data_IF_861127480787
#
_entry.id   IF_861127480787
#
_cell.length_a   1.000
_cell.length_b   1.000
_cell.length_c   1.000
_cell.angle_alpha   90.00
_cell.angle_beta   90.00
_cell.angle_gamma   90.00
#
_symmetry.space_group_name_H-M   'P 1'
#
loop_
_entity.id
_entity.type
_entity.pdbx_description
1 polymer ?
#
# COMPACT_ATOMS: atom_id res chain seq x y z
N UNK A 1 -29.20 38.10 3.12
CA UNK A 1 -30.14 37.65 2.52
C UNK A 1 -29.15 36.21 1.86
N UNK A 2 -29.99 34.88 2.63
CA UNK A 2 -29.29 33.34 1.87
C UNK A 2 -29.41 34.01 0.28
N UNK A 3 -28.36 33.52 -0.96
CA UNK A 3 -28.90 33.49 -2.16
C UNK A 3 -30.11 32.40 -2.76
N UNK A 4 -30.26 31.70 -1.35
CA UNK A 4 -31.19 30.57 -1.73
C UNK A 4 -32.60 29.86 -0.78
N UNK A 5 -33.27 29.63 -1.59
CA UNK A 5 -34.47 29.10 -0.89
C UNK A 5 -34.49 28.12 -0.27
N UNK A 6 -33.93 27.88 0.66
CA UNK A 6 -33.39 26.74 1.77
C UNK A 6 -34.58 25.59 2.29
N UNK A 7 -36.02 25.95 1.68
CA UNK A 7 -36.94 25.22 1.42
C UNK A 7 -37.17 24.10 0.63
N UNK A 8 -36.75 24.42 -0.42
CA UNK A 8 -36.50 23.57 -1.49
C UNK A 8 -35.57 22.50 -1.58
N UNK A 9 -34.17 22.58 -0.71
CA UNK A 9 -33.20 21.69 -0.74
C UNK A 9 -33.48 20.70 -0.19
N UNK A 10 -33.21 19.21 -0.77
CA UNK A 10 -33.42 17.74 -0.18
C UNK A 10 -33.03 18.04 1.24
N UNK A 11 -33.14 16.99 2.08
CA UNK A 11 -32.81 16.73 3.46
C UNK A 11 -31.90 15.93 3.31
N UNK A 12 -30.49 16.12 4.30
CA UNK A 12 -29.34 15.37 4.00
C UNK A 12 -29.66 13.86 3.76
N UNK A 13 -30.49 13.32 5.18
CA UNK A 13 -30.81 11.86 5.11
C UNK A 13 -29.90 10.94 5.73
N UNK A 14 -28.38 11.51 5.74
CA UNK A 14 -27.32 10.61 6.32
C UNK A 14 -27.64 9.82 7.94
N UNK A 15 -26.86 9.29 7.82
CA UNK A 15 -27.04 8.18 9.10
C UNK A 15 -26.45 9.10 10.37
N UNK A 16 -26.78 9.91 11.13
CA UNK A 16 -26.06 10.33 12.23
C UNK A 16 -25.21 9.87 13.22
N UNK A 17 -24.60 9.91 14.37
CA UNK A 17 -24.04 9.59 15.32
C UNK A 17 -25.39 8.46 16.38
N UNK A 18 -26.51 8.83 16.43
CA UNK A 18 -27.38 8.62 17.22
C UNK A 18 -28.35 7.69 15.89
N UNK A 19 -27.69 7.46 14.88
CA UNK A 19 -28.49 6.19 14.35
C UNK A 19 -29.76 6.72 13.62
N UNK A 20 -29.99 8.00 13.66
CA UNK A 20 -31.28 8.86 13.24
C UNK A 20 -31.09 9.36 11.94
N UNK A 21 -32.02 9.96 10.84
CA UNK A 21 -31.41 10.48 9.61
C UNK A 21 -31.37 11.41 10.00
N UNK A 22 -30.24 12.21 9.52
CA UNK A 22 -29.75 13.89 8.88
C UNK A 22 -30.85 14.77 8.59
N UNK A 23 -31.29 15.40 9.55
CA UNK A 23 -32.32 16.59 9.37
C UNK A 23 -31.94 17.90 8.46
N UNK A 24 -30.49 18.00 8.33
CA UNK A 24 -29.95 19.29 8.05
C UNK A 24 -30.37 19.08 6.27
N UNK A 25 -30.27 20.69 5.67
CA UNK A 25 -30.57 20.76 4.46
C UNK A 25 -29.51 20.60 3.77
N UNK A 26 -29.51 19.57 2.80
CA UNK A 26 -28.54 19.31 1.80
C UNK A 26 -28.08 20.55 0.68
N UNK A 27 -27.35 19.98 0.09
CA UNK A 27 -26.60 20.46 -1.43
C UNK A 27 -27.69 20.26 -2.32
N UNK A 28 -27.46 21.55 -3.48
CA UNK A 28 -28.14 20.63 -4.37
C UNK A 28 -26.92 19.95 -5.73
N UNK A 29 -25.56 20.05 -5.26
CA UNK A 29 -24.59 19.39 -5.63
C UNK A 29 -24.88 17.95 -5.44
N UNK A 30 -24.77 17.35 -4.38
CA UNK A 30 -24.77 15.90 -4.03
C UNK A 30 -25.69 15.25 -2.80
N UNK A 31 -26.82 16.66 -2.22
CA UNK A 31 -27.85 16.10 -1.65
C UNK A 31 -27.36 16.28 -0.42
N UNK A 32 -26.10 16.23 0.52
CA UNK A 32 -25.60 16.06 1.78
C UNK A 32 -25.58 17.10 1.70
N UNK A 33 -25.63 17.58 3.60
CA UNK A 33 -25.20 18.74 3.98
C UNK A 33 -23.35 18.88 4.13
N UNK A 34 -23.27 20.26 4.57
CA UNK A 34 -22.27 20.84 4.72
C UNK A 34 -21.33 19.50 5.65
N UNK A 35 -21.84 18.97 6.83
CA UNK A 35 -21.24 18.64 7.95
C UNK A 35 -20.96 16.45 7.44
N UNK A 36 -21.71 16.19 5.90
CA UNK A 36 -21.65 14.68 6.26
C UNK A 36 -21.50 14.69 3.85
N UNK A 37 -20.56 15.92 4.08
CA UNK A 37 -19.96 15.86 2.67
C UNK A 37 -20.41 16.80 1.69
N UNK A 38 -21.76 17.75 2.10
CA UNK A 38 -21.97 18.48 1.17
C UNK A 38 -21.21 19.47 0.31
N UNK A 39 -19.90 19.34 1.16
CA UNK A 39 -19.11 20.38 0.30
C UNK A 39 -17.65 19.42 -0.47
N UNK A 40 -17.85 18.49 -0.30
CA UNK A 40 -17.15 17.55 -0.64
C UNK A 40 -17.40 17.15 -2.32
N UNK A 41 -16.12 17.15 -3.60
CA UNK A 41 -16.37 17.22 -4.52
C UNK A 41 -16.60 15.64 -5.10
N UNK A 42 -16.10 14.72 -4.18
CA UNK A 42 -15.87 13.64 -4.47
C UNK A 42 -14.80 13.17 -4.73
N UNK A 43 -14.17 11.80 -4.90
CA UNK A 43 -12.54 12.20 -5.68
C UNK A 43 -12.69 12.23 -6.87
N UNK A 44 -11.61 12.84 -7.68
CA UNK A 44 -11.42 12.62 -8.98
C UNK A 44 -10.71 11.77 -9.35
N UNK A 45 -9.17 11.67 -8.97
CA UNK A 45 -8.48 10.49 -9.01
C UNK A 45 -8.52 9.29 -9.00
N UNK A 46 -8.80 8.32 -10.25
CA UNK A 46 -8.33 6.84 -9.68
C UNK A 46 -8.50 6.10 -8.69
N UNK A 47 -7.02 6.41 -7.80
CA UNK A 47 -6.64 6.13 -6.81
C UNK A 47 -7.83 6.44 -5.77
N UNK A 48 -7.99 7.84 -5.87
CA UNK A 48 -9.34 8.64 -4.60
C UNK A 48 -10.52 7.66 -5.24
N UNK A 49 -10.59 7.44 -6.03
CA UNK A 49 -12.41 6.59 -6.22
C UNK A 49 -12.19 5.43 -5.73
N UNK A 50 -11.00 4.52 -5.71
CA UNK A 50 -10.89 3.39 -5.07
C UNK A 50 -10.49 3.32 -3.69
N UNK A 51 -9.94 4.01 -3.11
CA UNK A 51 -9.93 4.50 -1.86
C UNK A 51 -10.83 4.61 -1.25
N UNK A 52 -11.79 5.15 -1.59
CA UNK A 52 -13.56 5.19 -1.48
C UNK A 52 -14.37 4.32 -1.34
N UNK A 53 -14.32 2.95 -2.30
CA UNK A 53 -14.65 1.71 -2.51
C UNK A 53 -14.22 1.07 -1.53
N UNK A 54 -12.61 0.82 -1.29
CA UNK A 54 -12.26 0.33 -0.15
C UNK A 54 -12.61 0.38 1.58
N UNK A 55 -12.96 1.86 1.48
CA UNK A 55 -13.41 2.35 2.77
C UNK A 55 -14.53 1.41 3.31
N UNK A 56 -15.26 0.54 2.36
CA UNK A 56 -16.71 -0.11 2.12
C UNK A 56 -16.25 -1.48 3.21
N UNK A 57 -14.69 -1.66 2.86
CA UNK A 57 -14.34 -2.99 2.88
C UNK A 57 -13.44 -3.16 4.05
N UNK A 58 -13.93 -2.69 5.14
CA UNK A 58 -13.20 -2.87 6.54
C UNK A 58 -12.94 -4.32 7.23
N UNK A 59 -13.90 -5.03 6.56
CA UNK A 59 -14.09 -6.53 7.24
C UNK A 59 -13.22 -7.31 6.25
N UNK A 60 -11.76 -8.15 6.95
CA UNK A 60 -10.72 -8.65 6.25
C UNK A 60 -11.58 -9.84 5.52
N UNK A 61 -12.44 -10.76 6.31
CA UNK A 61 -13.55 -11.65 5.71
C UNK A 61 -14.16 -11.75 4.39
N UNK A 62 -14.51 -10.34 4.11
CA UNK A 62 -15.72 -9.77 3.02
C UNK A 62 -14.44 -10.05 1.40
N UNK A 63 -12.71 -9.73 1.71
CA UNK A 63 -12.24 -10.05 0.62
C UNK A 63 -11.85 -11.73 0.69
N UNK A 64 -12.17 -12.62 1.34
CA UNK A 64 -11.24 -13.81 1.07
C UNK A 64 -13.24 -14.79 0.70
N UNK A 65 -14.18 -13.98 0.99
CA UNK A 65 -15.32 -14.88 0.40
C UNK A 65 -16.26 -14.14 -1.09
N UNK A 66 -15.71 -13.04 -1.67
CA UNK A 66 -17.17 -12.22 -1.71
C UNK A 66 -16.18 -12.29 -3.12
N UNK A 67 -16.85 -12.47 -4.09
CA UNK A 67 -16.89 -12.07 -5.44
C UNK A 67 -17.77 -10.63 -6.38
N UNK A 68 -18.79 -10.20 -5.36
CA UNK A 68 -18.72 -8.52 -5.34
C UNK A 68 -18.06 -7.34 -5.37
N UNK A 69 -16.17 -8.33 -5.27
CA UNK A 69 -15.64 -7.18 -5.36
C UNK A 69 -15.10 -7.23 -6.98
N UNK A 70 -14.48 -8.22 -7.41
CA UNK A 70 -13.99 -8.47 -8.62
C UNK A 70 -15.29 -8.37 -9.36
N UNK A 71 -16.71 -8.26 -9.23
CA UNK A 71 -18.18 -8.13 -10.12
C UNK A 71 -17.62 -6.46 -10.29
N UNK A 72 -17.65 -5.67 -9.79
CA UNK A 72 -17.03 -4.03 -10.36
C UNK A 72 -15.92 -3.61 -11.23
N UNK A 73 -14.70 -4.60 -10.91
CA UNK A 73 -13.78 -4.47 -11.62
C UNK A 73 -13.83 -4.43 -13.18
N UNK A 74 -14.07 -3.17 -13.71
CA UNK A 74 -13.68 -2.97 -15.56
C UNK A 74 -12.93 -3.98 -16.06
N UNK A 75 -13.57 -4.31 -17.49
CA UNK A 75 -13.00 -5.23 -18.31
C UNK A 75 -11.14 -4.98 -18.54
N UNK A 76 -11.35 -3.76 -18.84
CA UNK A 76 -10.27 -3.02 -19.28
C UNK A 76 -9.40 -2.83 -17.95
N UNK A 77 -9.37 -2.69 -16.80
CA UNK A 77 -8.61 -3.07 -15.58
C UNK A 77 -8.37 -3.97 -14.99
N UNK A 78 -8.98 -4.89 -15.39
CA UNK A 78 -8.60 -6.21 -15.46
C UNK A 78 -7.69 -7.02 -16.21
N UNK A 79 -7.95 -6.66 -17.82
CA UNK A 79 -7.03 -6.87 -18.60
C UNK A 79 -5.48 -5.48 -18.35
N UNK A 80 -5.34 -4.76 -18.44
CA UNK A 80 -4.30 -3.76 -18.12
C UNK A 80 -3.33 -4.56 -16.75
N UNK A 81 -4.06 -5.21 -15.92
CA UNK A 81 -3.38 -5.89 -14.68
C UNK A 81 -2.95 -6.80 -14.98
N UNK A 82 -3.36 -8.03 -15.99
CA UNK A 82 -3.02 -8.94 -16.65
C UNK A 82 -1.74 -8.48 -17.52
N UNK A 83 -1.74 -8.29 -18.54
CA UNK A 83 -0.78 -7.38 -19.13
C UNK A 83 0.63 -7.19 -18.46
N UNK A 84 -0.37 -6.41 -17.81
CA UNK A 84 1.08 -5.76 -16.22
C UNK A 84 1.86 -6.84 -15.50
N UNK A 85 0.96 -7.79 -14.91
CA UNK A 85 1.46 -8.73 -14.51
C UNK A 85 2.63 -9.99 -15.73
N UNK A 86 1.83 -10.12 -16.58
CA UNK A 86 2.86 -11.04 -17.74
C UNK A 86 4.13 -10.63 -18.19
N UNK A 87 4.13 -9.29 -18.28
CA UNK A 87 5.48 -8.31 -18.59
C UNK A 87 6.09 -8.46 -17.35
N UNK A 88 5.72 -8.19 -15.93
CA UNK A 88 6.57 -8.35 -14.91
C UNK A 88 7.17 -9.62 -14.93
N UNK A 89 6.56 -11.28 -15.69
CA UNK A 89 7.07 -12.15 -15.11
C UNK A 89 8.23 -12.43 -16.15
N UNK A 90 8.02 -11.44 -17.18
CA UNK A 90 9.16 -11.68 -18.65
C UNK A 90 10.35 -10.78 -18.19
N UNK A 91 10.20 -9.48 -17.12
CA UNK A 91 11.34 -9.03 -16.51
C UNK A 91 12.40 -9.64 -15.35
N UNK A 92 11.47 -10.50 -14.91
CA UNK A 92 11.77 -11.39 -13.50
C UNK A 92 12.79 -12.37 -13.98
N UNK A 93 12.23 -12.93 -15.38
CA UNK A 93 13.37 -13.96 -15.69
C UNK A 93 14.27 -13.34 -16.25
N UNK A 94 14.85 -11.77 -16.94
CA UNK A 94 15.86 -11.62 -17.43
C UNK A 94 16.67 -11.43 -16.49
N UNK A 95 15.94 -10.38 -15.41
CA UNK A 95 16.60 -10.27 -13.80
C UNK A 95 17.99 -9.28 -14.27
N UNK A 96 18.00 -8.06 -14.66
CA UNK A 96 18.75 -7.31 -14.70
C UNK A 96 19.09 -5.93 -14.35
N UNK A 97 19.84 -5.11 -14.48
CA UNK A 97 19.19 -3.44 -14.10
C UNK A 97 18.47 -2.87 -14.72
N UNK A 98 18.36 -3.23 -16.38
CA UNK A 98 17.09 -2.78 -16.98
C UNK A 98 16.34 -2.95 -16.69
N UNK A 99 15.79 -4.74 -16.62
CA UNK A 99 14.51 -5.58 -16.26
C UNK A 99 14.33 -4.46 -15.06
N UNK A 100 14.96 -3.96 -13.87
CA UNK A 100 14.51 -3.55 -12.76
C UNK A 100 13.81 -2.19 -12.78
N UNK A 101 14.61 -1.27 -13.51
CA UNK A 101 13.97 0.00 -14.08
C UNK A 101 12.24 -0.16 -14.75
N UNK A 102 12.38 -1.01 -15.64
CA UNK A 102 11.21 -1.57 -16.36
C UNK A 102 10.05 -1.99 -15.82
N UNK A 103 10.74 -2.42 -15.22
CA UNK A 103 9.66 -3.38 -13.79
C UNK A 103 9.11 -2.36 -12.83
N UNK A 104 9.84 -1.08 -12.33
CA UNK A 104 9.15 -0.26 -11.65
C UNK A 104 8.51 0.64 -12.53
N UNK A 105 9.22 1.11 -13.46
CA UNK A 105 8.14 1.70 -14.45
C UNK A 105 6.72 1.52 -14.98
N UNK A 106 6.45 0.06 -15.01
CA UNK A 106 5.39 -0.58 -14.93
C UNK A 106 4.81 -0.66 -14.22
N UNK A 107 5.60 -0.65 -13.25
CA UNK A 107 4.54 -0.74 -11.56
C UNK A 107 4.00 0.67 -11.68
N UNK A 108 4.53 1.65 -11.98
CA UNK A 108 4.08 3.11 -11.32
C UNK A 108 3.26 3.09 -12.69
N UNK A 109 2.93 2.81 -13.76
CA UNK A 109 1.66 3.19 -14.74
C UNK A 109 0.31 2.01 -13.87
N UNK A 110 0.67 0.74 -13.92
CA UNK A 110 -0.35 -0.10 -13.27
C UNK A 110 -0.74 -0.46 -11.90
N UNK A 111 0.08 0.62 -11.17
CA UNK A 111 -0.01 0.30 -9.43
C UNK A 111 -1.57 -0.21 -8.98
N UNK A 112 -2.28 0.59 -9.98
CA UNK A 112 -3.68 0.89 -9.44
C UNK A 112 -4.68 -0.82 -9.80
N UNK A 113 -4.23 -0.80 -10.72
CA UNK A 113 -4.70 -2.33 -11.20
C UNK A 113 -4.21 -3.05 -10.83
N UNK A 114 -2.48 -3.54 -10.59
CA UNK A 114 -1.85 -4.79 -9.97
C UNK A 114 -2.59 -4.22 -8.24
N UNK A 115 -2.32 -3.81 -7.91
CA UNK A 115 -3.31 -4.29 -6.36
C UNK A 115 -4.91 -4.54 -6.12
N UNK A 116 -5.79 -3.74 -7.99
CA UNK A 116 -7.10 -3.93 -7.33
C UNK A 116 -7.71 -5.50 -7.99
N UNK A 117 -5.92 -6.37 -8.43
CA UNK A 117 -6.07 -7.48 -9.68
C UNK A 117 -5.71 -8.41 -8.90
N UNK A 118 -4.41 -8.52 -7.84
CA UNK A 118 -3.51 -9.07 -7.48
C UNK A 118 -3.91 -10.48 -7.19
N UNK A 119 -4.96 -10.32 -6.45
CA UNK A 119 -5.78 -11.36 -5.62
C UNK A 119 -6.58 -12.27 -6.72
N UNK A 120 -6.95 -11.46 -7.80
CA UNK A 120 -7.84 -12.56 -8.64
C UNK A 120 -6.73 -13.49 -9.77
N UNK A 121 -5.35 -12.34 -9.86
CA UNK A 121 -4.55 -13.32 -10.51
C UNK A 121 -4.31 -14.15 -9.69
N UNK A 122 -3.73 -14.45 -8.85
CA UNK A 122 -3.44 -15.48 -7.11
C UNK A 122 -4.30 -16.45 -7.52
N UNK A 123 -5.48 -16.33 -7.61
CA UNK A 123 -7.11 -17.46 -7.39
C UNK A 123 -6.28 -18.48 -8.93
N UNK A 124 -6.23 -17.69 -10.01
CA UNK A 124 -5.77 -18.19 -11.17
C UNK A 124 -4.60 -18.58 -11.71
N UNK A 125 -3.78 -17.90 -11.06
CA UNK A 125 -2.01 -18.46 -11.29
C UNK A 125 -1.54 -19.09 -9.95
N UNK A 126 -2.04 -19.19 -8.96
CA UNK A 126 -0.96 -19.44 -7.97
C UNK A 126 -0.48 -18.41 -6.79
N UNK A 127 0.13 -18.72 -5.82
CA UNK A 127 0.73 -18.39 -4.69
C UNK A 127 2.07 -17.16 -5.15
N UNK A 128 2.85 -17.34 -6.37
CA UNK A 128 3.51 -17.13 -6.92
C UNK A 128 3.51 -15.84 -8.01
N UNK A 129 2.32 -15.55 -8.01
CA UNK A 129 1.65 -14.73 -8.75
C UNK A 129 1.53 -13.58 -7.67
N UNK A 130 0.94 -13.91 -6.86
CA UNK A 130 0.98 -12.80 -5.60
C UNK A 130 2.17 -12.20 -5.49
N UNK A 131 3.36 -12.96 -5.05
CA UNK A 131 4.48 -12.44 -4.49
C UNK A 131 4.87 -12.14 -5.63
N UNK A 132 5.15 -12.03 -6.77
CA UNK A 132 5.73 -11.27 -7.72
C UNK A 132 5.50 -9.78 -7.89
N UNK A 133 3.66 -10.09 -8.19
CA UNK A 133 3.02 -8.82 -8.02
C UNK A 133 3.16 -7.48 -6.69
N UNK A 134 3.06 -8.47 -5.81
CA UNK A 134 3.26 -7.91 -4.40
C UNK A 134 4.75 -7.06 -4.23
N UNK A 135 6.09 -7.79 -4.96
CA UNK A 135 7.46 -7.44 -4.33
C UNK A 135 7.83 -6.47 -5.62
N UNK A 136 7.16 -6.41 -6.54
CA UNK A 136 6.68 -5.27 -7.47
C UNK A 136 6.45 -4.01 -6.89
N UNK A 137 5.12 -3.90 -6.01
CA UNK A 137 4.33 -2.62 -5.59
C UNK A 137 5.03 -2.35 -4.51
N UNK A 138 5.76 -3.66 -3.80
CA UNK A 138 6.49 -2.90 -2.26
C UNK A 138 7.85 -2.55 -2.46
N UNK A 139 8.61 -3.06 -3.85
CA UNK A 139 9.84 -2.19 -4.18
C UNK A 139 9.23 -0.70 -4.83
N UNK A 140 8.69 -0.87 -5.59
CA UNK A 140 7.89 0.69 -6.16
C UNK A 140 7.90 1.80 -4.97
N UNK A 141 6.67 1.10 -3.86
CA UNK A 141 6.15 2.06 -3.10
C UNK A 141 7.62 2.67 -2.16
N UNK A 142 8.59 1.47 -1.73
CA UNK A 142 9.77 1.97 -1.04
C UNK A 142 10.58 2.87 -1.88
N UNK A 143 10.78 3.14 -3.17
CA UNK A 143 11.76 3.92 -4.18
C UNK A 143 11.00 5.25 -4.02
N UNK A 144 9.80 5.15 -4.28
CA UNK A 144 9.06 6.51 -3.89
C UNK A 144 8.84 7.16 -2.71
N UNK A 145 9.03 6.17 -1.52
CA UNK A 145 8.72 6.53 -0.11
C UNK A 145 7.30 6.70 0.09
N UNK A 146 6.32 6.55 -0.87
CA UNK A 146 4.89 6.84 -0.59
C UNK A 146 4.56 5.62 0.01
N UNK A 147 3.18 5.32 1.11
CA UNK A 147 2.78 4.08 0.94
C UNK A 147 1.88 3.35 0.43
N UNK A 148 2.24 1.85 0.39
CA UNK A 148 0.67 0.95 -0.55
C UNK A 148 -0.40 2.24 0.08
N UNK A 149 -1.41 2.11 -0.97
CA UNK A 149 -2.68 2.36 -0.93
C UNK A 149 -3.33 1.43 -0.30
N UNK A 150 -3.90 2.13 0.81
CA UNK A 150 -4.49 1.01 2.03
C UNK A 150 -6.14 0.51 1.81
N UNK A 151 -5.83 -0.32 1.06
CA UNK A 151 -7.29 -1.25 0.57
C UNK A 151 -6.95 -2.84 0.78
N UNK A 152 -5.71 -3.28 1.69
CA UNK A 152 -5.29 -4.62 1.81
C UNK A 152 -5.07 -4.38 3.51
N UNK A 153 -5.23 -5.41 4.04
CA UNK A 153 -4.64 -5.95 5.53
C UNK A 153 -3.64 -6.13 5.12
N UNK A 154 -2.86 -5.42 5.95
CA UNK A 154 -0.96 -5.73 6.30
C UNK A 154 -0.77 -7.11 6.42
N UNK A 155 -0.41 -8.19 5.04
CA UNK A 155 0.44 -9.04 5.66
C UNK A 155 1.77 -8.73 5.88
N UNK A 156 2.36 -9.25 6.71
CA UNK A 156 3.80 -9.37 7.17
C UNK A 156 4.53 -9.03 5.74
N UNK A 157 5.64 -7.15 6.28
CA UNK A 157 6.06 -7.16 4.92
C UNK A 157 7.12 -8.47 4.98
N UNK A 158 7.08 -8.87 3.78
CA UNK A 158 8.23 -10.21 3.59
C UNK A 158 9.04 -9.26 2.67
N UNK A 159 10.06 -9.37 2.95
CA UNK A 159 11.43 -8.62 2.19
C UNK A 159 10.81 -9.12 0.63
N UNK A 160 11.11 -8.22 -0.40
CA UNK A 160 10.58 -8.27 -1.57
C UNK A 160 11.71 -9.38 -2.12
N UNK A 161 11.27 -10.24 -3.10
CA UNK A 161 12.17 -11.79 -3.45
C UNK A 161 12.77 -11.16 -4.28
N UNK A 162 11.84 -10.51 -5.44
CA UNK A 162 11.87 -9.88 -6.69
C UNK A 162 12.15 -8.41 -6.52
N UNK A 163 12.86 -7.96 -7.89
CA UNK A 163 13.07 -6.83 -8.08
C UNK A 163 13.43 -6.17 -7.07
N UNK A 164 14.74 -6.22 -6.68
CA UNK A 164 15.69 -5.95 -5.84
C UNK A 164 16.83 -4.86 -5.82
N UNK A 165 16.65 -3.40 -5.55
CA UNK A 165 17.84 -2.75 -6.13
C UNK A 165 19.15 -2.87 -4.57
N UNK A 166 19.97 -2.54 -5.71
CA UNK A 166 21.49 -3.08 -4.15
C UNK A 166 21.78 -1.58 -3.74
N UNK A 167 21.25 -0.74 -4.45
CA UNK A 167 21.52 0.43 -3.74
C UNK A 167 20.37 0.71 -3.00
N UNK A 168 20.63 2.24 -1.60
CA UNK A 168 19.80 2.62 -1.27
C UNK A 168 19.35 3.55 -1.81
N UNK A 169 17.94 3.64 -2.07
CA UNK A 169 16.87 4.36 -2.84
C UNK A 169 16.53 5.56 -2.10
N UNK A 170 16.59 7.34 -3.36
CA UNK A 170 16.46 8.38 -2.20
C UNK A 170 16.04 8.47 -1.11
N UNK A 171 14.52 8.14 -1.31
CA UNK A 171 13.73 7.79 -0.21
C UNK A 171 14.34 6.98 1.17
N UNK A 172 14.77 5.93 0.88
CA UNK A 172 15.52 5.66 2.43
C UNK A 172 16.88 6.36 2.66
N UNK A 173 17.88 7.10 1.36
CA UNK A 173 18.93 7.41 2.13
C UNK A 173 18.13 8.98 2.85
N UNK A 174 17.03 9.88 2.15
CA UNK A 174 17.03 10.85 3.08
C UNK A 174 16.31 10.42 4.62
N UNK A 175 15.74 9.05 4.73
CA UNK A 175 15.24 8.56 5.88
C UNK A 175 16.48 7.97 7.05
N UNK A 176 17.77 7.60 5.92
CA UNK A 176 18.83 7.09 6.91
C UNK A 176 19.66 8.31 7.13
N UNK A 177 19.73 9.71 6.33
CA UNK A 177 20.28 11.10 6.69
C UNK A 177 19.11 11.92 7.84
N UNK A 178 17.77 11.40 7.98
CA UNK A 178 16.82 11.78 8.64
C UNK A 178 17.53 11.31 10.30
N UNK A 179 17.27 9.89 10.41
CA UNK A 179 17.74 9.60 11.54
C UNK A 179 19.06 9.24 12.14
N UNK A 180 20.02 9.88 11.00
CA UNK A 180 21.57 10.04 11.62
C UNK A 180 21.14 11.57 12.11
N UNK A 181 20.89 12.12 11.41
CA UNK A 181 20.79 13.99 12.01
C UNK A 181 20.06 13.86 13.72
N UNK A 182 18.56 12.60 13.66
CA UNK A 182 18.37 12.89 14.64
C UNK A 182 19.32 12.28 16.13
N UNK A 183 20.07 10.94 16.01
CA UNK A 183 20.93 10.45 16.59
C UNK A 183 22.06 11.48 16.85
N UNK A 184 22.87 12.25 16.16
CA UNK A 184 24.16 13.20 16.53
C UNK A 184 23.50 14.15 17.46
N UNK A 185 21.91 14.85 17.18
CA UNK A 185 21.24 15.43 18.16
C UNK A 185 20.91 15.37 19.05
N UNK A 186 20.78 13.58 19.09
CA UNK A 186 20.52 12.97 20.28
C UNK A 186 21.80 12.54 21.67
N UNK A 187 22.79 12.01 20.28
CA UNK A 187 24.05 11.48 21.51
C UNK A 187 24.96 11.50 20.97
N UNK A 188 24.88 13.04 19.84
CA UNK A 188 26.63 14.08 19.13
C UNK A 188 26.93 13.34 18.20
N UNK A 189 28.00 13.85 17.81
CA UNK A 189 29.08 13.38 16.95
C UNK A 189 29.78 11.74 17.45
N UNK A 190 29.78 11.24 16.27
CA UNK A 190 30.21 9.30 16.78
C UNK A 190 29.56 8.34 17.13
N UNK A 191 28.25 8.46 17.66
CA UNK A 191 27.76 7.84 17.68
C UNK A 191 26.93 6.65 16.77
N UNK A 192 27.80 5.62 17.21
CA UNK A 192 27.73 4.27 16.34
C UNK A 192 26.70 3.43 17.04
N UNK A 193 25.96 3.05 16.57
CA UNK A 193 24.61 2.16 16.89
C UNK A 193 24.57 1.42 17.20
N UNK A 194 24.46 1.37 18.46
CA UNK A 194 24.03 -0.58 18.99
C UNK A 194 22.98 -1.15 18.34
N UNK A 195 23.67 -2.10 17.24
CA UNK A 195 22.72 -2.72 16.53
C UNK A 195 22.37 -3.91 17.57
N UNK A 196 20.88 -3.58 17.73
CA UNK A 196 20.01 -4.68 18.65
C UNK A 196 19.85 -5.86 17.82
N UNK A 197 20.77 -6.98 17.89
CA UNK A 197 20.89 -8.31 17.35
C UNK A 197 19.35 -8.65 17.75
N UNK A 198 18.56 -9.38 16.58
CA UNK A 198 17.69 -9.98 17.16
C UNK A 198 17.69 -11.50 17.66
N UNK A 199 16.80 -11.91 18.57
CA UNK A 199 16.71 -12.95 19.57
C UNK A 199 17.58 -13.60 19.08
N UNK A 200 17.05 -14.05 17.32
CA UNK A 200 18.23 -15.48 16.51
C UNK A 200 19.79 -15.02 16.59
N UNK A 201 20.05 -13.62 16.22
CA UNK A 201 21.64 -13.11 15.72
C UNK A 201 22.11 -13.15 17.70
N UNK A 202 21.33 -13.25 18.63
CA UNK A 202 22.05 -13.25 19.69
C UNK A 202 22.01 -14.61 20.27
N UNK A 203 21.18 -15.26 19.91
CA UNK A 203 21.86 -16.85 20.22
C UNK A 203 22.30 -17.39 19.63
N UNK A 204 22.86 -17.06 18.31
CA UNK A 204 23.76 -17.85 17.22
C UNK A 204 25.41 -17.11 17.82
N UNK A 205 25.29 -16.16 17.93
CA UNK A 205 26.66 -15.54 18.74
C UNK A 205 27.08 -16.37 19.80
N UNK A 206 25.59 -16.53 20.87
CA UNK A 206 26.55 -17.36 22.67
C UNK A 206 26.60 -18.37 22.07
N UNK A 207 25.85 -19.61 20.71
CA UNK A 207 26.23 -21.03 20.84
C UNK A 207 27.33 -20.72 19.90
N UNK A 208 27.81 -19.95 18.66
CA UNK A 208 29.57 -19.60 18.48
C UNK A 208 30.47 -19.83 19.37
N UNK A 209 30.30 -18.68 20.40
CA UNK A 209 31.49 -18.64 21.27
C UNK A 209 31.51 -19.39 22.29
N UNK A 210 30.07 -20.36 22.25
CA UNK A 210 30.13 -21.23 23.19
C UNK A 210 30.76 -22.68 22.74
N UNK A 211 30.73 -22.81 21.65
CA UNK A 211 31.71 -24.06 20.55
C UNK A 211 33.40 -23.29 20.26
N UNK A 212 33.75 -21.97 20.15
CA UNK A 212 34.79 -21.17 20.08
C UNK A 212 35.46 -21.36 21.25
N UNK A 213 35.09 -21.73 22.62
CA UNK A 213 35.29 -22.18 23.69
C UNK A 213 35.90 -23.36 23.85
N UNK A 214 35.15 -24.32 23.41
CA UNK A 214 35.12 -25.90 23.42
C UNK A 214 36.12 -26.02 22.44
N UNK A 215 36.85 -25.90 21.57
CA UNK A 215 37.58 -25.95 20.24
C UNK A 215 39.51 -25.19 21.01
N UNK A 216 39.30 -24.70 21.97
CA UNK A 216 40.79 -24.28 23.26
C UNK A 216 41.08 -25.52 24.15
N UNK A 217 40.27 -26.38 24.16
CA UNK A 217 40.24 -27.21 25.36
C UNK A 217 40.65 -28.75 24.99
#
# INVERSE_FOLDING_TARGET
MSKFELATLPKCGAKTRSGSCCQRYGTKANGRCKLHGGRSTGAKTREGKLKIRTNAIVHSTIWHVDNLLFGNIKQEDYENAVNAYLRLIELCVVNDSTAYYEAMELTNQYRVELEMVKFAIARSQGAEALLLIQSALDQFYKEDGSKHLSFHVQTHICPPIFFTSTELTPSQFAAQMTFDMRAQRKHGDNYSHRVRNCAFVRNYQKEFKQHQMTLWD
#
